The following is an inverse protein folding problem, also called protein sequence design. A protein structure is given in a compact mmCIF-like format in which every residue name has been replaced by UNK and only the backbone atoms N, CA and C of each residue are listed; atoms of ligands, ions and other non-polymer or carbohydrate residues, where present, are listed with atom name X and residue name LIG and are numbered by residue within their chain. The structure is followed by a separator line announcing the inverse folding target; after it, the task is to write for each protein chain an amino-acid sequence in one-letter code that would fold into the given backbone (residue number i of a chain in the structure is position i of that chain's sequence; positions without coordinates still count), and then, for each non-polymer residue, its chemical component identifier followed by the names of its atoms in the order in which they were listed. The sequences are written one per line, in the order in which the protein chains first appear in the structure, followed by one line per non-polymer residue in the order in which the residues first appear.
data_IF_588770191541
#
_entry.id   IF_588770191541
#
_cell.length_a   1.000
_cell.length_b   1.000
_cell.length_c   1.000
_cell.angle_alpha   90.00
_cell.angle_beta   90.00
_cell.angle_gamma   90.00
#
_symmetry.space_group_name_H-M   'P 1'
#
loop_
_entity.id
_entity.type
_entity.pdbx_description
1 polymer ?
#
# COMPACT_ATOMS: atom_id res chain seq x y z
N UNK A 1 -13.73 8.39 -16.38
CA UNK A 1 -13.36 8.54 -15.52
C UNK A 1 -13.94 7.13 -14.31
N UNK A 2 -13.32 6.00 -13.64
CA UNK A 2 -14.14 4.95 -12.69
C UNK A 2 -14.25 5.47 -11.16
N UNK A 3 -14.90 4.93 -10.34
CA UNK A 3 -14.88 5.20 -9.67
C UNK A 3 -14.09 3.96 -8.29
N UNK A 4 -12.96 4.13 -7.15
CA UNK A 4 -12.69 3.41 -6.33
C UNK A 4 -13.86 3.77 -5.27
N UNK A 5 -14.42 2.45 -4.63
CA UNK A 5 -15.86 2.36 -3.60
C UNK A 5 -14.92 1.92 -2.31
N UNK A 6 -15.42 2.29 -1.06
CA UNK A 6 -14.97 1.67 -0.05
C UNK A 6 -15.75 -0.49 -0.15
N UNK A 7 -14.37 -1.19 0.25
CA UNK A 7 -14.19 -2.18 -0.16
C UNK A 7 -15.80 -2.78 0.45
N UNK A 8 -16.26 -2.22 1.71
CA UNK A 8 -17.49 -2.37 2.84
C UNK A 8 -19.16 -2.89 1.75
N UNK A 9 -18.91 -1.31 0.88
CA UNK A 9 -20.05 -1.17 -0.22
C UNK A 9 -20.01 -1.61 -1.54
N UNK A 10 -18.97 -2.78 -1.81
CA UNK A 10 -19.06 -3.36 -2.79
C UNK A 10 -20.43 -4.76 -2.49
N UNK A 11 -21.06 -4.98 -3.74
CA UNK A 11 -22.17 -5.61 -4.07
C UNK A 11 -20.93 -6.85 -4.47
N UNK A 12 -22.04 -8.12 -4.10
CA UNK A 12 -20.99 -9.78 -4.37
C UNK A 12 -20.99 -9.63 -5.51
N UNK A 13 -21.17 -8.71 -6.73
CA UNK A 13 -20.79 -8.94 -7.97
C UNK A 13 -19.83 -8.87 -8.52
N UNK A 14 -19.21 -6.99 -7.44
CA UNK A 14 -18.23 -6.70 -7.69
C UNK A 14 -17.13 -7.27 -7.29
N UNK A 15 -16.77 -7.51 -6.07
CA UNK A 15 -16.12 -8.69 -5.13
C UNK A 15 -15.99 -9.78 -6.04
N UNK A 16 -17.05 -10.32 -6.44
CA UNK A 16 -16.85 -11.43 -7.20
C UNK A 16 -15.59 -11.01 -8.67
N UNK A 17 -16.44 -10.02 -9.67
CA UNK A 17 -15.62 -9.92 -10.59
C UNK A 17 -13.71 -9.13 -10.28
N UNK A 18 -13.75 -8.81 -8.77
CA UNK A 18 -12.35 -8.62 -8.37
C UNK A 18 -11.61 -9.21 -8.41
N UNK A 19 -12.04 -10.71 -7.82
CA UNK A 19 -11.80 -11.80 -7.32
C UNK A 19 -11.27 -12.37 -8.34
N UNK A 20 -11.91 -12.22 -8.99
CA UNK A 20 -11.94 -13.24 -10.64
C UNK A 20 -10.87 -12.28 -11.64
N UNK A 21 -10.91 -11.16 -11.74
CA UNK A 21 -9.70 -11.11 -12.30
C UNK A 21 -8.19 -10.88 -11.46
N UNK A 22 -8.32 -10.60 -10.54
CA UNK A 22 -7.23 -11.13 -9.73
C UNK A 22 -6.02 -12.42 -10.00
N UNK A 23 -7.36 -13.17 -9.78
CA UNK A 23 -6.87 -15.06 -10.02
C UNK A 23 -6.70 -15.10 -11.50
N UNK A 24 -7.49 -14.67 -12.68
CA UNK A 24 -6.58 -14.09 -13.58
C UNK A 24 -5.13 -14.23 -13.92
N UNK A 25 -5.38 -12.54 -13.40
CA UNK A 25 -3.82 -12.02 -13.73
C UNK A 25 -2.83 -12.87 -12.92
N UNK A 26 -2.91 -13.38 -12.03
CA UNK A 26 -2.07 -14.49 -11.31
C UNK A 26 -2.11 -15.50 -12.24
N UNK A 27 -2.65 -16.21 -12.62
CA UNK A 27 -2.56 -17.18 -13.86
C UNK A 27 -1.54 -16.79 -14.69
N UNK A 28 -1.69 -15.50 -15.46
CA UNK A 28 -0.35 -15.37 -16.51
C UNK A 28 0.73 -15.10 -15.98
N UNK A 29 0.83 -14.83 -14.70
CA UNK A 29 2.06 -14.77 -14.24
C UNK A 29 2.33 -13.53 -14.33
N UNK A 30 1.56 -12.35 -14.92
CA UNK A 30 1.40 -10.85 -14.69
C UNK A 30 1.53 -10.38 -13.33
N UNK A 31 0.71 -11.22 -12.51
CA UNK A 31 0.36 -10.34 -11.00
C UNK A 31 1.93 -10.58 -10.12
N UNK A 32 2.26 -11.64 -10.79
CA UNK A 32 3.94 -12.01 -10.01
C UNK A 32 5.31 -10.77 -10.20
N UNK A 33 4.69 -10.23 -11.88
CA UNK A 33 5.76 -8.98 -12.17
C UNK A 33 5.29 -7.44 -11.00
N UNK A 34 4.33 -7.76 -10.55
CA UNK A 34 4.01 -6.65 -9.52
C UNK A 34 4.62 -6.94 -8.46
N UNK A 35 4.67 -8.07 -7.70
CA UNK A 35 5.43 -8.37 -6.66
C UNK A 35 7.09 -8.46 -6.66
N UNK A 36 7.55 -8.68 -7.94
CA UNK A 36 8.97 -8.26 -8.36
C UNK A 36 9.25 -7.32 -7.84
N UNK A 37 8.80 -6.26 -8.97
CA UNK A 37 8.73 -4.94 -9.05
C UNK A 37 8.65 -4.27 -7.64
N UNK A 38 7.64 -4.58 -6.41
CA UNK A 38 7.77 -4.09 -5.64
C UNK A 38 9.00 -4.24 -4.48
N UNK A 39 9.22 -5.77 -4.50
CA UNK A 39 10.56 -6.02 -3.75
C UNK A 39 11.77 -5.12 -4.44
N UNK A 40 11.63 -5.45 -5.75
CA UNK A 40 12.78 -4.81 -6.44
C UNK A 40 13.34 -2.94 -5.73
N UNK A 41 11.89 -2.41 -5.67
CA UNK A 41 12.31 -0.65 -5.43
C UNK A 41 11.55 -0.49 -4.15
N UNK A 42 11.66 -2.01 -2.51
CA UNK A 42 11.52 -1.90 -1.65
C UNK A 42 12.77 -1.59 -0.80
N UNK A 43 13.50 -0.18 -0.49
CA UNK A 43 14.81 0.12 -0.69
C UNK A 43 14.33 0.92 1.09
N UNK A 44 15.41 0.35 1.79
CA UNK A 44 15.93 0.87 3.22
C UNK A 44 16.42 2.15 2.82
N UNK A 45 16.41 2.70 4.29
CA UNK A 45 17.18 4.08 4.73
C UNK A 45 18.91 3.64 4.53
N UNK A 46 19.39 2.54 4.74
CA UNK A 46 20.57 2.00 5.08
C UNK A 46 21.44 1.86 3.57
N UNK A 47 20.61 1.31 2.39
CA UNK A 47 21.28 1.21 1.25
C UNK A 47 21.38 2.15 0.42
N UNK A 48 22.61 2.03 -0.43
CA UNK A 48 23.00 2.35 -1.17
C UNK A 48 22.54 2.81 -2.69
N UNK A 49 21.29 3.13 -2.93
CA UNK A 49 20.70 3.37 -4.26
C UNK A 49 19.27 3.57 -4.24
N UNK A 50 18.92 4.28 -5.39
CA UNK A 50 17.64 4.90 -5.61
C UNK A 50 16.07 4.43 -4.79
N UNK A 51 15.88 5.36 -3.86
CA UNK A 51 15.22 5.10 -3.21
C UNK A 51 13.07 5.97 -3.34
N UNK A 52 12.66 4.91 -4.54
CA UNK A 52 11.45 5.85 -4.95
C UNK A 52 10.17 5.63 -4.08
N UNK A 53 10.18 3.93 -3.47
CA UNK A 53 8.93 3.67 -3.27
C UNK A 53 8.60 3.97 -1.61
N UNK A 54 9.16 3.62 -0.72
CA UNK A 54 9.58 3.80 0.87
C UNK A 54 10.19 4.42 1.27
N UNK A 55 10.13 5.02 2.05
CA UNK A 55 11.09 5.99 3.30
C UNK A 55 11.51 6.95 2.51
N UNK A 56 10.35 8.32 1.93
CA UNK A 56 11.05 8.80 0.80
C UNK A 56 9.32 9.97 0.03
N UNK A 57 9.89 11.10 -0.48
CA UNK A 57 9.02 11.73 -0.61
C UNK A 57 8.42 11.41 -1.51
N UNK A 58 8.51 10.65 -2.23
CA UNK A 58 7.94 10.13 -4.01
C UNK A 58 6.81 8.51 -3.14
N UNK A 59 6.77 8.38 -2.13
CA UNK A 59 5.82 7.17 -1.16
C UNK A 59 4.48 7.41 -1.77
N UNK A 60 4.20 8.43 -1.82
CA UNK A 60 2.40 8.49 -2.40
C UNK A 60 2.11 8.13 -3.66
N UNK A 61 3.60 9.09 -4.66
CA UNK A 61 3.05 9.10 -6.58
C UNK A 61 3.47 7.59 -6.69
N UNK A 62 4.63 7.26 -6.12
CA UNK A 62 4.90 5.90 -6.67
C UNK A 62 4.21 4.97 -6.51
N UNK A 63 3.36 4.92 -5.18
CA UNK A 63 2.25 4.15 -5.01
C UNK A 63 0.96 3.95 -5.97
N UNK A 64 0.78 5.12 -6.18
CA UNK A 64 -0.35 5.70 -6.93
C UNK A 64 -0.50 5.56 -7.94
N UNK A 65 0.90 5.60 -8.73
CA UNK A 65 1.28 5.09 -9.79
C UNK A 65 0.86 3.78 -10.32
N UNK A 66 1.97 2.83 -8.97
CA UNK A 66 1.99 1.15 -9.10
C UNK A 66 0.55 0.91 -9.14
N UNK A 67 -0.69 1.62 -7.89
CA UNK A 67 -2.21 0.99 -8.17
C UNK A 67 -2.96 1.57 -9.60
N UNK A 68 -2.24 2.26 -10.01
CA UNK A 68 -2.83 2.56 -11.67
C UNK A 68 -2.49 1.51 -12.81
N UNK A 69 -1.05 1.08 -12.68
CA UNK A 69 -0.51 0.08 -13.54
C UNK A 69 -0.97 -1.35 -13.42
N UNK A 70 -1.35 -1.89 -11.83
CA UNK A 70 -2.43 -3.00 -11.57
C UNK A 70 -3.54 -3.06 -12.03
N UNK A 71 -4.32 -1.71 -11.47
CA UNK A 71 -5.62 -1.35 -12.18
C UNK A 71 -6.27 -1.36 -13.41
N UNK A 72 -5.39 -0.52 -14.54
CA UNK A 72 -5.18 -0.85 -15.86
C UNK A 72 -4.67 -2.28 -16.12
N UNK A 73 -4.42 -3.03 -15.56
CA UNK A 73 -4.03 -4.80 -15.96
C UNK A 73 -5.28 -5.53 -15.61
N UNK A 74 -5.83 -5.17 -14.09
CA UNK A 74 -7.22 -5.96 -14.03
C UNK A 74 -8.38 -5.16 -14.76
N UNK A 75 -8.27 -4.15 -15.68
CA UNK A 75 -9.21 -3.35 -16.25
C UNK A 75 -9.21 -3.93 -18.03
N UNK A 76 -7.80 -4.59 -18.35
CA UNK A 76 -7.51 -5.32 -19.31
C UNK A 76 -8.34 -6.91 -19.48
N UNK A 77 -8.42 -7.54 -18.12
CA UNK A 77 -9.10 -8.70 -18.14
C UNK A 77 -11.20 -8.20 -17.81
N UNK A 78 -11.18 -7.28 -17.13
CA UNK A 78 -12.25 -6.68 -17.08
C UNK A 78 -12.66 -5.82 -16.95
N UNK A 79 -13.06 -4.38 -17.90
CA UNK A 79 -13.28 -3.08 -17.80
C UNK A 79 -14.45 -2.66 -16.81
N UNK A 80 -14.71 -3.49 -15.98
CA UNK A 80 -15.74 -2.92 -14.73
C UNK A 80 -14.67 -2.94 -13.50
N UNK A 81 -13.73 -3.56 -13.85
CA UNK A 81 -13.02 -3.44 -12.16
C UNK A 81 -12.36 -2.49 -12.07
N UNK A 82 -12.19 -2.08 -10.88
CA UNK A 82 -11.71 -0.75 -9.91
C UNK A 82 -11.04 -1.80 -8.48
N UNK A 83 -9.76 -1.13 -8.63
CA UNK A 83 -9.16 -1.08 -6.97
C UNK A 83 -10.57 -0.66 -5.66
N UNK A 84 -10.80 -1.61 -4.80
CA UNK A 84 -11.66 -0.82 -4.12
C UNK A 84 -10.94 -0.43 -2.66
N UNK A 85 -11.38 0.65 -1.50
CA UNK A 85 -10.14 0.56 -0.48
C UNK A 85 -10.43 0.01 0.44
N UNK A 86 -9.53 -0.52 1.29
CA UNK A 86 -9.69 -1.08 2.94
C UNK A 86 -9.47 0.42 3.93
N UNK A 87 -10.75 0.94 4.18
CA UNK A 87 -10.65 1.81 5.34
C UNK A 87 -10.75 1.08 6.54
N UNK A 88 -9.43 0.73 7.37
CA UNK A 88 -9.22 0.45 7.88
C UNK A 88 -9.18 1.14 9.59
N UNK A 89 -9.61 2.32 9.73
CA UNK A 89 -9.90 3.14 10.96
C UNK A 89 -11.35 2.27 11.17
N UNK A 90 -11.96 2.02 10.48
CA UNK A 90 -13.97 1.58 10.19
C UNK A 90 -13.72 -0.13 10.16
N UNK A 91 -12.93 -0.85 9.14
CA UNK A 91 -13.37 -2.29 9.25
C UNK A 91 -11.90 -2.86 9.86
N UNK A 92 -12.10 -2.68 11.21
CA UNK A 92 -10.91 -3.11 11.56
C UNK A 92 -10.34 -4.36 13.02
N UNK A 93 -11.83 -5.14 12.36
CA UNK A 93 -11.85 -6.57 12.96
C UNK A 93 -11.96 -7.73 11.97
N UNK A 94 -11.06 -8.73 12.42
CA UNK A 94 -11.17 -9.65 11.89
C UNK A 94 -12.22 -10.55 10.90
N UNK A 95 -13.38 -10.32 11.84
CA UNK A 95 -14.85 -10.41 11.43
C UNK A 95 -15.22 -9.54 10.54
N UNK A 96 -14.70 -8.40 10.05
CA UNK A 96 -15.12 -7.71 8.69
C UNK A 96 -15.38 -8.55 7.39
N UNK A 97 -16.26 -7.93 6.58
CA UNK A 97 -16.95 -8.70 5.16
C UNK A 97 -15.68 -8.37 4.00
N UNK A 98 -14.55 -7.89 4.43
CA UNK A 98 -12.77 -7.96 3.99
C UNK A 98 -13.03 -9.39 4.10
N UNK A 99 -12.91 -9.78 5.22
CA UNK A 99 -11.90 -11.73 5.56
C UNK A 99 -12.86 -12.27 5.37
N UNK A 100 -14.07 -12.42 4.95
CA UNK A 100 -15.48 -13.26 4.39
C UNK A 100 -14.51 -14.36 3.19
N UNK A 101 -15.03 -15.36 3.27
CA UNK A 101 -14.67 -16.64 2.52
C UNK A 101 -15.18 -16.32 0.88
N UNK A 102 -15.95 -15.42 0.28
CA UNK A 102 -16.27 -14.49 -0.51
C UNK A 102 -15.58 -13.52 -1.15
N UNK A 103 -15.10 -13.37 -0.45
CA UNK A 103 -13.74 -12.27 -1.06
C UNK A 103 -12.22 -12.58 -0.61
N UNK A 104 -11.46 -11.50 0.48
CA UNK A 104 -9.97 -11.76 0.65
C UNK A 104 -9.59 -13.25 1.20
N UNK A 105 -10.24 -13.95 2.06
CA UNK A 105 -10.22 -15.17 2.93
C UNK A 105 -10.17 -14.48 4.15
N UNK A 106 -9.64 -15.52 5.36
CA UNK A 106 -9.91 -15.06 6.54
C UNK A 106 -8.37 -14.88 7.29
N UNK A 107 -8.10 -15.27 8.50
CA UNK A 107 -6.67 -14.88 9.08
C UNK A 107 -6.07 -16.74 8.76
N UNK A 108 -4.66 -16.78 8.81
CA UNK A 108 -3.94 -17.56 9.05
C UNK A 108 -4.35 -18.83 10.27
N UNK A 109 -4.50 -19.92 10.18
CA UNK A 109 -4.72 -21.02 11.28
C UNK A 109 -3.57 -20.90 12.00
N UNK A 110 -3.93 -21.26 13.27
CA UNK A 110 -2.79 -21.25 14.46
C UNK A 110 -1.85 -22.49 13.89
N UNK A 111 -0.73 -22.26 14.43
CA UNK A 111 0.32 -23.09 14.02
C UNK A 111 1.71 -22.58 12.48
N UNK A 112 0.87 -22.65 11.53
CA UNK A 112 1.76 -22.35 10.45
C UNK A 112 1.24 -21.14 9.75
N UNK A 113 0.45 -20.69 10.43
CA UNK A 113 -0.18 -18.91 9.80
C UNK A 113 -0.98 -19.58 8.46
N UNK A 114 -1.08 -20.42 7.65
CA UNK A 114 -1.48 -20.91 6.33
C UNK A 114 -2.76 -19.95 6.65
N UNK A 115 -2.92 -19.26 5.45
CA UNK A 115 -4.47 -18.93 4.94
C UNK A 115 -5.14 -20.46 4.45
N UNK A 116 -6.71 -20.63 4.80
CA UNK A 116 -7.24 -21.33 4.16
C UNK A 116 -8.42 -21.46 3.96
N UNK A 117 -8.82 -20.27 3.86
CA UNK A 117 -10.46 -19.83 3.42
C UNK A 117 -10.06 -18.66 2.28
N UNK A 118 -11.47 -18.74 1.80
CA UNK A 118 -11.32 -17.95 0.35
C UNK A 118 -10.79 -17.97 -0.96
N UNK A 119 -10.90 -17.38 -1.69
CA UNK A 119 -10.32 -17.59 -3.12
C UNK A 119 -8.70 -17.62 -3.18
N UNK A 120 -7.94 -16.91 -1.96
CA UNK A 120 -6.74 -16.33 -1.87
C UNK A 120 -5.68 -17.91 -1.33
N UNK A 121 -6.81 -18.51 -0.37
CA UNK A 121 -5.86 -19.91 -0.01
C UNK A 121 -5.27 -20.86 -1.13
N UNK A 122 -3.99 -21.30 -0.66
CA UNK A 122 -3.58 -22.14 -1.71
C UNK A 122 -4.51 -23.56 -2.50
N UNK A 123 -5.27 -24.29 -1.58
CA UNK A 123 -5.88 -25.38 -1.75
C UNK A 123 -7.21 -25.14 -2.38
N UNK A 124 -8.04 -23.62 -2.31
CA UNK A 124 -8.96 -23.29 -3.08
C UNK A 124 -9.11 -22.43 -4.11
N UNK A 125 -7.96 -21.56 -4.17
CA UNK A 125 -7.67 -20.69 -5.25
C UNK A 125 -6.61 -20.98 -6.19
N UNK A 126 -5.89 -22.04 -5.66
CA UNK A 126 -4.18 -22.23 -6.32
C UNK A 126 -3.63 -21.05 -6.48
N UNK A 127 -3.71 -20.56 -5.57
CA UNK A 127 -2.77 -18.89 -5.03
C UNK A 127 -1.57 -19.26 -4.24
N UNK A 128 -0.49 -19.61 -5.08
CA UNK A 128 1.32 -19.87 -4.87
C UNK A 128 1.59 -18.47 -4.80
N UNK A 129 2.60 -18.21 -3.39
CA UNK A 129 3.35 -17.60 -3.04
C UNK A 129 5.05 -17.90 -3.10
N UNK A 130 5.81 -17.41 -3.01
CA UNK A 130 7.57 -17.32 -2.45
C UNK A 130 7.91 -17.41 -3.55
N UNK A 131 7.61 -17.35 -5.27
CA UNK A 131 8.86 -17.66 -6.08
C UNK A 131 10.55 -16.67 -5.22
N UNK A 132 10.79 -17.02 -5.36
CA UNK A 132 12.40 -17.08 -4.83
C UNK A 132 12.30 -15.87 -3.64
N UNK A 133 11.73 -16.79 -2.32
CA UNK A 133 11.74 -15.55 -0.97
C UNK A 133 11.31 -16.54 0.06
N UNK A 134 10.60 -17.61 0.30
CA UNK A 134 10.27 -18.66 1.22
C UNK A 134 10.57 -20.14 0.80
N UNK A 135 10.44 -21.16 1.33
CA UNK A 135 10.13 -22.67 1.24
C UNK A 135 8.79 -23.21 1.00
N UNK A 136 8.07 -21.57 1.78
CA UNK A 136 6.61 -21.82 1.79
C UNK A 136 6.18 -21.33 0.18
N UNK A 137 4.70 -22.17 -0.25
CA UNK A 137 4.27 -21.98 -1.05
C UNK A 137 2.46 -21.11 -1.00
N UNK A 138 2.76 -21.33 -0.18
CA UNK A 138 0.84 -20.57 -0.26
C UNK A 138 0.89 -19.06 1.34
N UNK A 139 -0.07 -18.35 1.28
CA UNK A 139 -0.50 -16.77 1.93
C UNK A 139 -0.49 -17.32 3.31
N UNK A 140 0.45 -16.91 4.42
CA UNK A 140 -0.39 -16.52 5.39
C UNK A 140 -0.29 -14.66 5.76
N UNK A 141 -1.03 -15.25 7.10
CA UNK A 141 -1.47 -14.17 8.02
C UNK A 141 -1.46 -14.33 9.07
N UNK A 142 -1.27 -13.12 9.96
CA UNK A 142 -1.73 -13.59 11.47
C UNK A 142 -2.02 -12.22 12.03
N UNK A 143 -3.28 -11.98 11.77
CA UNK A 143 -3.48 -10.88 12.02
C UNK A 143 -3.40 -10.65 13.93
N UNK A 144 -2.97 -8.91 13.82
CA UNK A 144 -2.92 -8.33 15.01
C UNK A 144 -1.70 -9.05 16.14
N UNK A 145 -1.01 -10.26 15.31
CA UNK A 145 0.42 -10.94 15.88
C UNK A 145 -0.26 -10.84 17.33
N UNK A 146 -1.40 -12.08 17.71
CA UNK A 146 -2.12 -12.12 18.95
C UNK A 146 -0.65 -13.26 19.83
N UNK A 147 0.04 -12.72 20.79
CA UNK A 147 0.97 -13.06 21.70
C UNK A 147 1.54 -11.51 22.35
N UNK A 148 3.24 -11.71 22.58
CA UNK A 148 3.44 -10.56 23.77
C UNK A 148 3.40 -9.31 23.72
N UNK A 149 3.56 -9.05 22.18
CA UNK A 149 3.07 -7.31 21.76
C UNK A 149 2.35 -7.48 20.65
N UNK A 150 0.72 -7.43 21.23
CA UNK A 150 -0.45 -7.63 19.86
C UNK A 150 -0.33 -6.28 19.12
N UNK A 151 -0.81 -6.46 17.83
CA UNK A 151 -0.63 -5.33 17.11
C UNK A 151 -2.53 -4.65 16.94
N UNK A 152 -2.91 -3.64 17.25
CA UNK A 152 -3.86 -2.77 16.53
C UNK A 152 -3.99 -2.15 15.33
N UNK A 153 -5.10 -2.49 14.60
CA UNK A 153 -5.25 -1.24 13.26
C UNK A 153 -4.79 0.54 14.03
N UNK A 154 -4.42 1.30 13.42
CA UNK A 154 -4.49 2.42 13.22
C UNK A 154 -6.09 2.89 13.29
N UNK A 155 -6.40 3.86 14.27
CA UNK A 155 -7.44 4.51 14.54
C UNK A 155 -7.76 6.07 13.46
N UNK A 156 -8.91 6.38 13.79
CA UNK A 156 -9.62 7.32 13.07
C UNK A 156 -8.98 8.90 13.66
N UNK A 157 -8.57 8.92 14.74
CA UNK A 157 -7.80 9.90 15.53
C UNK A 157 -6.12 9.83 15.36
N UNK A 158 -5.48 8.34 14.61
CA UNK A 158 -4.33 8.38 14.27
C UNK A 158 -4.22 9.37 13.04
N UNK A 159 -5.20 8.63 11.98
CA UNK A 159 -5.14 9.40 10.46
C UNK A 159 -5.32 10.99 10.58
N UNK A 160 -5.96 11.24 11.71
CA UNK A 160 -7.00 12.35 11.93
C UNK A 160 -5.03 13.57 12.25
N UNK A 161 -4.77 13.07 13.15
CA UNK A 161 -3.53 13.65 13.52
C UNK A 161 -2.54 13.98 12.11
N UNK A 162 -1.99 12.93 11.52
CA UNK A 162 -2.04 12.74 10.36
C UNK A 162 -1.97 14.03 9.45
N UNK A 163 -3.41 13.76 8.71
CA UNK A 163 -3.98 15.17 7.80
C UNK A 163 -4.06 16.39 8.40
N UNK A 164 -4.15 16.58 9.90
CA UNK A 164 -4.06 17.96 10.72
C UNK A 164 -2.09 18.86 9.92
N UNK A 165 -1.96 18.06 10.10
CA UNK A 165 0.06 18.51 9.52
C UNK A 165 -0.06 19.01 8.19
N UNK A 166 0.04 20.46 7.96
CA UNK A 166 -0.05 21.24 7.05
C UNK A 166 1.41 20.98 5.92
N UNK A 167 2.47 20.19 6.39
CA UNK A 167 3.85 20.17 5.56
C UNK A 167 3.44 18.70 5.03
N UNK A 168 4.13 18.51 3.69
CA UNK A 168 3.44 17.55 3.03
C UNK A 168 5.01 16.48 3.65
N UNK A 169 5.83 16.77 3.77
CA UNK A 169 7.57 16.16 3.74
C UNK A 169 8.31 17.06 4.45
N UNK A 170 9.63 16.63 5.07
CA UNK A 170 10.73 17.43 5.51
C UNK A 170 11.58 16.88 5.44
N UNK A 171 13.01 17.60 5.40
CA UNK A 171 14.60 17.29 5.57
C UNK A 171 14.45 16.74 6.39
N UNK A 172 15.41 14.69 6.35
CA UNK A 172 16.20 14.35 5.35
C UNK A 172 15.20 13.76 4.58
N UNK A 173 13.87 14.02 4.03
CA UNK A 173 13.22 13.09 3.53
C UNK A 173 13.42 11.67 3.67
N UNK A 174 12.98 10.97 4.68
CA UNK A 174 13.33 9.83 5.17
C UNK A 174 12.47 9.45 6.08
N UNK A 175 13.16 8.07 6.91
CA UNK A 175 11.77 7.46 7.85
C UNK A 175 12.21 8.55 9.26
N UNK A 176 13.31 9.20 9.25
CA UNK A 176 13.56 9.88 10.38
C UNK A 176 13.30 11.17 10.45
N UNK A 177 12.28 11.88 9.32
CA UNK A 177 11.77 13.02 9.21
C UNK A 177 10.92 12.94 10.22
N UNK A 178 11.05 14.06 11.35
CA UNK A 178 10.33 14.56 12.44
C UNK A 178 9.13 15.07 12.08
N UNK A 179 8.32 15.60 11.49
CA UNK A 179 7.30 16.60 10.54
C UNK A 179 6.56 16.00 9.32
N UNK A 180 5.76 16.53 8.29
CA UNK A 180 5.61 16.44 7.43
C UNK A 180 4.51 15.22 7.17
N UNK A 181 2.99 15.37 6.43
CA UNK A 181 2.29 14.22 6.38
C UNK A 181 2.73 13.06 5.73
N UNK A 182 3.35 12.73 5.31
CA UNK A 182 4.00 11.62 4.42
C UNK A 182 4.61 11.05 5.26
N UNK A 183 5.52 11.12 6.20
CA UNK A 183 6.48 10.33 7.49
C UNK A 183 5.33 10.07 8.29
N UNK A 184 3.97 10.72 8.46
CA UNK A 184 3.15 10.38 9.64
C UNK A 184 2.10 9.30 9.06
N UNK A 185 1.44 9.34 7.89
CA UNK A 185 1.23 8.01 7.03
C UNK A 185 2.05 7.15 6.87
N UNK A 186 3.09 6.77 6.20
CA UNK A 186 3.82 6.16 5.97
C UNK A 186 4.25 5.39 7.81
N UNK A 187 3.92 5.87 8.57
CA UNK A 187 4.33 6.08 9.95
C UNK A 187 5.87 5.26 10.59
N UNK A 188 6.73 5.92 10.19
CA UNK A 188 8.21 6.38 10.79
C UNK A 188 8.11 6.93 12.03
N UNK A 189 8.31 6.64 13.26
CA UNK A 189 8.22 7.21 14.19
C UNK A 189 8.71 8.97 14.17
N UNK A 190 7.52 9.54 14.55
CA UNK A 190 7.94 11.41 15.07
C UNK A 190 8.01 11.17 16.46
N UNK A 191 8.92 11.61 16.86
CA UNK A 191 9.28 12.23 18.30
C UNK A 191 10.43 11.13 18.74
N UNK A 192 11.37 10.52 18.43
CA UNK A 192 12.45 10.01 18.74
C UNK A 192 12.11 8.88 19.17
N UNK A 193 10.91 8.25 19.19
CA UNK A 193 10.84 6.57 19.60
C UNK A 193 10.01 5.81 18.04
N UNK A 194 10.82 4.83 17.99
CA UNK A 194 10.68 3.69 16.90
C UNK A 194 9.57 3.40 17.24
N UNK A 195 7.87 3.77 16.97
CA UNK A 195 6.89 3.30 16.88
C UNK A 195 6.97 3.11 15.65
N UNK A 196 5.59 2.20 14.82
CA UNK A 196 4.98 1.74 13.56
C UNK A 196 3.73 2.37 14.05
N UNK A 197 3.46 3.18 13.06
CA UNK A 197 1.78 3.80 12.71
C UNK A 197 1.59 3.60 11.47
N UNK A 198 -0.30 4.23 11.11
CA UNK A 198 -0.50 4.23 10.11
C UNK A 198 -0.46 3.22 9.27
N UNK A 199 0.11 3.43 8.28
CA UNK A 199 0.83 2.64 6.85
C UNK A 199 1.46 0.79 7.16
N UNK A 200 2.89 1.17 8.10
CA UNK A 200 3.30 0.34 8.75
C UNK A 200 3.05 -0.53 9.42
N UNK A 201 1.88 0.09 10.10
CA UNK A 201 1.09 -0.75 11.39
C UNK A 201 0.29 -1.39 10.82
N UNK A 202 -0.60 -1.29 9.71
CA UNK A 202 -1.75 -2.16 9.08
C UNK A 202 -1.08 -3.48 8.21
N UNK A 203 0.50 -2.95 7.86
CA UNK A 203 1.31 -3.68 7.09
C UNK A 203 1.46 -5.38 8.56
N UNK A 204 1.88 -4.66 9.51
CA UNK A 204 2.22 -5.66 10.39
C UNK A 204 1.50 -6.31 11.49
N UNK A 205 0.46 -5.54 11.07
CA UNK A 205 -1.21 -5.89 11.52
C UNK A 205 -1.89 -7.22 10.75
N UNK A 206 -1.60 -7.10 9.53
CA UNK A 206 -1.84 -8.33 8.69
C UNK A 206 -0.79 -9.11 8.61
N UNK A 207 0.37 -9.21 8.73
CA UNK A 207 1.22 -10.20 8.66
C UNK A 207 1.76 -10.95 7.67
N UNK A 208 2.32 -12.33 7.95
CA UNK A 208 2.80 -12.80 6.73
C UNK A 208 4.02 -11.73 5.67
N UNK A 209 3.24 -12.33 3.96
CA UNK A 209 3.96 -11.56 3.23
C UNK A 209 4.07 -10.13 3.28
N UNK A 210 2.62 -9.78 4.10
CA UNK A 210 2.18 -8.15 4.07
C UNK A 210 3.13 -7.13 5.05
N UNK A 211 4.01 -8.20 5.54
CA UNK A 211 4.56 -7.21 6.84
C UNK A 211 6.27 -7.03 6.57
N UNK A 212 6.72 -7.12 4.87
CA UNK A 212 7.58 -6.96 4.35
C UNK A 212 7.51 -6.69 3.09
N UNK A 213 8.69 -6.59 2.23
CA UNK A 213 8.86 -6.06 0.89
C UNK A 213 7.91 -7.25 -0.06
N UNK A 214 7.55 -8.23 0.33
CA UNK A 214 6.88 -9.41 -0.92
C UNK A 214 5.05 -9.60 -0.14
N UNK A 215 4.66 -8.36 0.22
CA UNK A 215 3.78 -7.64 0.58
C UNK A 215 2.57 -7.39 -0.64
N UNK A 216 2.50 -7.45 -1.88
CA UNK A 216 1.79 -7.65 -2.73
C UNK A 216 1.20 -9.04 -2.80
N UNK A 217 2.12 -9.81 -1.99
CA UNK A 217 1.61 -11.61 -2.36
C UNK A 217 0.31 -11.62 -2.11
N UNK A 218 0.32 -10.77 -0.91
CA UNK A 218 -1.72 -10.68 -0.34
C UNK A 218 -2.11 -9.77 -0.96
N UNK A 219 -3.69 -10.22 -1.57
CA UNK A 219 -4.13 -9.09 -2.72
C UNK A 219 -4.72 -7.88 -1.69
N UNK A 220 -4.96 -7.78 -0.14
CA UNK A 220 -5.23 -6.59 0.76
C UNK A 220 -3.97 -5.47 0.52
N UNK A 221 -3.41 -5.98 -0.04
CA UNK A 221 -2.26 -5.13 -0.15
C UNK A 221 -2.48 -3.56 -1.32
N UNK A 222 -3.51 -3.78 -2.22
CA UNK A 222 -3.79 -3.33 -3.05
C UNK A 222 -5.23 -2.65 -2.67
N UNK A 223 -5.73 -2.90 -1.97
CA UNK A 223 -6.67 -1.96 -1.05
C UNK A 223 -6.57 -1.51 -0.05
N UNK A 224 -5.24 -1.44 0.91
CA UNK A 224 -4.81 -0.60 1.77
C UNK A 224 -4.35 0.50 1.41
N UNK A 225 -3.21 -0.08 -0.25
CA UNK A 225 -2.61 1.04 -0.28
C UNK A 225 -3.55 2.26 -1.47
N UNK A 226 -5.10 1.92 -1.82
CA UNK A 226 -5.76 2.38 -2.24
C UNK A 226 -6.60 3.45 -1.44
N UNK A 227 -6.14 2.76 0.11
CA UNK A 227 -6.75 3.64 1.11
C UNK A 227 -5.87 5.05 1.17
N UNK A 228 -4.87 4.65 1.15
CA UNK A 228 -3.45 5.14 1.55
C UNK A 228 -3.44 6.36 1.07
N UNK A 229 -3.90 6.39 -0.86
CA UNK A 229 -4.06 6.54 -1.64
C UNK A 229 -5.51 8.18 -1.49
N UNK A 230 -6.49 7.77 -1.02
CA UNK A 230 -7.29 8.49 -0.80
C UNK A 230 -6.88 9.27 0.77
N UNK A 231 -5.96 8.89 1.38
CA UNK A 231 -5.80 9.63 2.64
C UNK A 231 -4.98 10.89 1.78
N UNK A 232 -4.19 10.58 1.08
CA UNK A 232 -3.30 11.58 0.38
C UNK A 232 -4.39 12.59 -0.63
N UNK A 233 -5.16 12.27 -1.36
CA UNK A 233 -6.38 13.47 -1.76
C UNK A 233 -7.12 14.02 -0.76
N UNK A 234 -6.94 13.60 0.28
CA UNK A 234 -8.12 14.13 1.10
C UNK A 234 -7.18 15.07 2.04
N UNK A 235 -5.59 15.25 2.33
CA UNK A 235 -4.96 16.40 2.31
C UNK A 235 -4.24 16.90 1.50
N UNK A 236 -4.66 16.87 0.22
CA UNK A 236 -4.19 17.87 -0.77
C UNK A 236 -5.44 18.79 -0.40
N UNK A 237 -6.81 18.03 -0.77
CA UNK A 237 -7.88 18.99 -0.45
C UNK A 237 -8.20 19.77 0.65
N UNK A 238 -7.44 19.15 1.94
CA UNK A 238 -7.34 20.13 3.09
C UNK A 238 -6.16 20.96 3.51
N UNK A 239 -5.35 20.70 2.52
CA UNK A 239 -4.43 21.80 2.40
C UNK A 239 -3.61 22.44 0.45
N UNK A 240 -4.89 22.90 0.26
CA UNK A 240 -4.37 23.69 -0.82
C UNK A 240 -3.62 24.68 -1.75
N UNK A 241 -2.72 24.79 -0.51
CA UNK A 241 -1.65 25.86 -0.74
C UNK A 241 -0.57 24.99 -0.65
N UNK A 242 -0.40 24.05 0.00
CA UNK A 242 0.64 23.06 0.46
C UNK A 242 1.07 22.22 -0.64
N UNK A 243 2.53 22.46 -1.37
CA UNK A 243 3.07 21.85 -2.03
C UNK A 243 3.80 20.66 -1.72
N UNK A 244 3.95 19.78 -2.82
CA UNK A 244 5.13 18.61 -2.89
C UNK A 244 6.36 19.01 -2.19
N UNK A 245 6.99 18.32 -1.61
CA UNK A 245 8.22 18.75 -1.25
C UNK A 245 9.08 17.26 -1.27
N UNK A 246 10.73 16.90 -1.72
CA UNK A 246 11.23 18.69 -2.02
C UNK A 246 10.68 18.94 -2.88
N UNK A 247 10.80 20.05 -3.79
CA UNK A 247 10.21 20.67 -4.93
C UNK A 247 10.58 20.41 -6.03
N UNK A 248 12.16 20.29 -5.65
CA UNK A 248 13.61 19.64 -6.46
C UNK A 248 14.27 19.44 -5.55
N UNK A 249 14.57 18.31 -6.81
CA UNK A 249 16.37 17.37 -5.84
C UNK A 249 16.96 17.89 -4.93
N UNK A 250 17.50 17.69 -3.97
CA UNK A 250 18.32 18.14 -2.87
C UNK A 250 19.53 18.62 -3.40
N UNK A 251 19.91 19.70 -3.35
CA UNK A 251 21.40 19.93 -3.50
C UNK A 251 22.33 19.64 -3.08
N UNK A 252 22.32 19.21 -1.99
CA UNK A 252 23.35 18.75 -0.87
C UNK A 252 24.21 17.79 -1.30
N UNK A 253 25.44 17.25 -1.33
CA UNK A 253 26.15 16.23 -1.61
C UNK A 253 25.70 15.25 -0.53
N UNK A 254 25.33 13.94 -0.99
CA UNK A 254 24.74 13.04 -0.35
C UNK A 254 23.45 12.13 -0.52
N UNK A 255 23.58 11.29 0.36
CA UNK A 255 22.50 9.81 -0.09
C UNK A 255 21.25 10.55 -0.69
N UNK A 256 20.55 11.57 -0.22
CA UNK A 256 19.57 12.54 -0.27
C UNK A 256 19.21 13.21 -1.91
N UNK A 257 20.76 13.64 -1.98
CA UNK A 257 20.73 13.86 -3.48
C UNK A 257 20.45 12.62 -4.71
N UNK A 258 21.20 11.81 -4.13
CA UNK A 258 21.42 10.98 -5.33
C UNK A 258 19.63 9.94 -5.14
N UNK A 259 19.16 9.31 -3.90
CA UNK A 259 18.29 8.69 -3.57
C UNK A 259 16.29 9.31 -3.40
N UNK A 260 16.22 10.68 -3.57
CA UNK A 260 15.09 11.14 -2.91
C UNK A 260 14.91 11.83 -4.97
N UNK A 261 13.46 12.25 -5.06
CA UNK A 261 12.70 12.05 -6.08
C UNK A 261 12.05 13.96 -6.23
N UNK A 262 12.58 14.92 -6.59
CA UNK A 262 11.52 15.88 -6.90
C UNK A 262 10.65 15.79 -7.73
N UNK A 263 9.81 17.05 -7.54
CA UNK A 263 8.68 17.05 -7.62
C UNK A 263 8.44 17.04 -9.18
N UNK A 264 10.00 17.21 -10.41
CA UNK A 264 9.84 16.93 -11.53
C UNK A 264 10.66 15.79 -12.00
N UNK A 265 11.63 15.00 -10.93
CA UNK A 265 12.23 13.72 -11.27
C UNK A 265 11.65 12.65 -11.49
N UNK A 266 11.49 11.99 -12.60
CA UNK A 266 11.07 10.76 -13.20
C UNK A 266 11.20 9.45 -11.90
N UNK A 267 10.71 8.61 -11.32
CA UNK A 267 10.50 7.48 -10.48
C UNK A 267 10.55 6.51 -11.21
N UNK A 268 11.80 5.80 -10.57
CA UNK A 268 11.61 4.52 -11.43
C UNK A 268 10.89 3.25 -10.76
N UNK A 269 10.08 2.14 -11.76
CA UNK A 269 10.47 1.75 -13.12
C UNK A 269 9.98 2.97 -14.31
N UNK A 270 9.46 3.95 -14.11
CA UNK A 270 8.74 4.54 -14.87
C UNK A 270 9.41 5.71 -15.18
N UNK A 271 9.19 6.85 -16.30
CA UNK A 271 9.53 7.76 -16.76
C UNK A 271 8.40 8.91 -16.29
N UNK A 272 7.67 9.13 -15.10
CA UNK A 272 6.65 9.42 -14.55
C UNK A 272 6.93 10.11 -13.24
N UNK A 273 6.16 11.65 -13.55
CA UNK A 273 7.03 12.41 -11.98
C UNK A 273 6.02 12.88 -10.76
N UNK A 274 6.38 12.44 -9.83
CA UNK A 274 5.20 13.19 -8.89
C UNK A 274 4.48 14.45 -9.28
N UNK A 275 4.79 15.30 -10.27
CA UNK A 275 3.89 16.24 -10.53
C UNK A 275 2.87 15.97 -11.55
N UNK A 276 2.83 15.06 -12.22
CA UNK A 276 2.43 14.09 -13.72
C UNK A 276 1.00 13.28 -12.65
N UNK A 277 1.27 13.19 -11.12
CA UNK A 277 0.24 12.20 -9.97
C UNK A 277 -0.48 12.58 -9.23
N UNK A 278 0.19 14.23 -9.28
CA UNK A 278 -0.62 14.90 -8.54
C UNK A 278 -2.31 15.11 -7.97
N UNK A 279 -2.60 15.18 -9.79
CA UNK A 279 -4.17 15.21 -10.31
C UNK A 279 -4.57 14.33 -10.65
N UNK A 280 -5.24 13.35 -10.02
CA UNK A 280 -6.17 11.81 -10.07
C UNK A 280 -6.94 11.96 -11.16
N UNK A 281 -7.83 13.42 -10.72
CA UNK A 281 -9.14 13.47 -11.21
C UNK A 281 -9.75 13.50 -12.70
N UNK A 282 -8.68 13.35 -13.42
CA UNK A 282 -9.18 12.88 -14.87
C UNK A 282 -9.63 11.24 -15.17
N UNK A 283 -8.81 10.43 -14.32
CA UNK A 283 -8.34 9.58 -13.77
C UNK A 283 -9.81 8.47 -13.42
N UNK A 284 -9.38 8.78 -12.21
CA UNK A 284 -10.45 7.84 -11.10
C UNK A 284 -10.89 9.02 -10.13
N UNK A 285 -11.90 8.61 -9.51
CA UNK A 285 -12.46 9.09 -8.24
C UNK A 285 -12.53 8.23 -7.08
N UNK A 286 -12.92 8.78 -5.80
CA UNK A 286 -12.96 7.71 -4.65
C UNK A 286 -14.78 7.80 -4.28
N UNK A 287 -15.07 6.67 -3.80
CA UNK A 287 -17.16 7.18 -3.17
C UNK A 287 -16.93 6.46 -1.85
#
# INVERSE_FOLDING_TARGET
MYTRKNQRDLTRTEKRRLVDAILKLKRSGRYDDFVVMHREFYVMDTENRPRPAHMTASFFPWHRRYLLEFEKALQGIDPGVSVPYWDWTTDNTPSSSLWAEDFLGGNGRPGDRRVTTGPFAHEAGNWSVGRGVTDENYLTRNFGRPGRNPVSLPTKDDVARALKDPVYDTEPWNSISTEGFRNRIEGWGIRGVRTVANHNRVHQWVGGPMAGAASPEDPVFWLHHAFIDLLWDRWRKAHPSSAYLPGRKPASPGRDRDYVFGLDDPMPPWNVTPAQLLDHSKLYRYA
#
